data_IF_951702354601
#
_entry.id   IF_951702354601
#
_cell.length_a   1.000
_cell.length_b   1.000
_cell.length_c   1.000
_cell.angle_alpha   90.00
_cell.angle_beta   90.00
_cell.angle_gamma   90.00
#
_symmetry.space_group_name_H-M   'P 1'
#
loop_
_entity.id
_entity.type
_entity.pdbx_description
1 polymer ?
#
# COMPACT_ATOMS: atom_id res chain seq x y z
N UNK A 1 -35.30 -45.24 -5.07
CA UNK A 1 -34.66 -45.83 -3.91
C UNK A 1 -34.32 -44.76 -2.83
N UNK A 2 -34.93 -44.66 -2.00
CA UNK A 2 -35.13 -43.65 -0.54
C UNK A 2 -34.19 -44.44 0.47
N UNK A 3 -33.35 -43.85 0.92
CA UNK A 3 -32.68 -44.13 1.78
C UNK A 3 -32.99 -43.00 3.28
N UNK A 4 -34.32 -43.28 4.06
CA UNK A 4 -34.06 -42.39 5.32
C UNK A 4 -33.20 -43.14 6.71
N UNK A 5 -32.51 -42.63 7.14
CA UNK A 5 -32.25 -43.39 8.22
C UNK A 5 -32.53 -42.14 9.30
N UNK A 6 -32.84 -42.51 10.25
CA UNK A 6 -34.16 -41.69 11.61
C UNK A 6 -32.99 -41.36 12.70
N UNK A 7 -32.86 -40.13 12.96
CA UNK A 7 -32.30 -39.13 14.64
C UNK A 7 -32.24 -40.31 15.66
N UNK A 8 -31.42 -40.48 16.25
CA UNK A 8 -31.59 -40.18 18.07
C UNK A 8 -30.53 -38.72 18.22
N UNK A 9 -30.63 -37.82 18.82
CA UNK A 9 -30.99 -37.23 20.00
C UNK A 9 -29.65 -37.12 21.00
N UNK A 10 -30.13 -35.75 21.76
CA UNK A 10 -29.35 -35.34 22.91
C UNK A 10 -28.24 -35.05 23.07
N UNK A 11 -28.19 -33.43 22.93
CA UNK A 11 -27.82 -32.85 24.12
C UNK A 11 -26.40 -32.29 24.35
N UNK A 12 -25.62 -31.10 23.47
CA UNK A 12 -25.13 -30.01 25.03
C UNK A 12 -25.23 -28.65 23.87
N UNK A 13 -25.76 -28.04 24.85
CA UNK A 13 -25.83 -26.62 24.22
C UNK A 13 -24.48 -26.29 25.08
N UNK A 14 -23.69 -25.37 24.17
CA UNK A 14 -22.45 -24.41 24.93
C UNK A 14 -22.55 -23.84 24.34
N UNK A 15 -23.27 -22.79 24.66
CA UNK A 15 -23.52 -21.21 25.25
C UNK A 15 -22.25 -20.57 26.09
N UNK A 16 -21.25 -20.18 24.70
CA UNK A 16 -20.13 -19.33 25.83
C UNK A 16 -20.24 -17.86 24.98
N UNK A 17 -21.41 -17.21 26.05
CA UNK A 17 -21.66 -15.78 26.02
C UNK A 17 -20.60 -15.62 27.03
N UNK A 18 -19.57 -15.16 26.34
CA UNK A 18 -17.84 -14.15 27.13
C UNK A 18 -18.47 -12.77 26.75
N UNK A 19 -19.15 -11.84 27.38
CA UNK A 19 -19.34 -10.49 27.22
C UNK A 19 -18.10 -9.79 28.27
N UNK A 20 -17.06 -9.41 28.14
CA UNK A 20 -16.58 -8.83 28.80
C UNK A 20 -16.30 -7.35 28.66
N UNK A 21 -17.59 -6.89 29.54
CA UNK A 21 -17.32 -5.12 29.71
C UNK A 21 -16.70 -4.98 30.70
N UNK A 22 -15.64 -4.14 30.24
CA UNK A 22 -14.74 -3.35 30.81
C UNK A 22 -15.33 -2.13 30.76
N UNK A 23 -15.91 -1.33 31.93
CA UNK A 23 -16.40 -0.03 31.70
C UNK A 23 -14.81 0.36 32.94
N UNK A 24 -14.10 1.55 31.98
CA UNK A 24 -13.35 2.23 32.20
C UNK A 24 -13.25 3.53 31.91
N UNK A 25 -13.89 4.49 32.17
CA UNK A 25 -14.09 6.04 32.17
C UNK A 25 -12.93 6.69 32.43
N UNK A 26 -11.94 7.21 31.88
CA UNK A 26 -11.22 8.38 31.79
C UNK A 26 -11.42 9.26 31.39
N UNK A 27 -11.90 10.21 32.16
CA UNK A 27 -11.87 11.52 31.69
C UNK A 27 -11.31 12.72 30.08
N UNK A 28 -11.37 12.87 29.61
CA UNK A 28 -11.57 14.19 28.22
C UNK A 28 -10.36 14.67 29.52
N UNK A 29 -9.62 15.28 28.58
CA UNK A 29 -8.18 16.22 28.97
C UNK A 29 -8.28 17.19 27.40
N UNK A 30 -8.15 18.40 27.76
CA UNK A 30 -8.27 19.27 26.97
C UNK A 30 -7.14 19.56 25.93
N UNK A 31 -7.22 19.61 24.88
CA UNK A 31 -6.36 20.10 23.75
C UNK A 31 -4.95 21.12 24.32
N UNK A 32 -3.66 21.01 24.29
CA UNK A 32 -2.36 22.13 24.39
C UNK A 32 -2.85 22.66 23.16
N UNK A 33 -3.20 24.19 23.05
CA UNK A 33 -2.82 24.56 22.03
C UNK A 33 -1.18 25.08 22.51
N UNK A 34 0.01 24.23 21.47
CA UNK A 34 1.10 24.79 21.29
C UNK A 34 1.67 25.22 19.88
N UNK A 35 1.41 26.08 19.88
CA UNK A 35 2.13 26.94 18.32
C UNK A 35 3.97 27.37 18.71
N UNK A 36 4.50 27.43 18.33
CA UNK A 36 5.71 28.13 18.26
C UNK A 36 7.18 27.08 18.68
N UNK A 37 7.96 26.57 17.32
CA UNK A 37 9.01 25.65 17.45
C UNK A 37 9.69 25.57 16.05
N UNK A 38 9.28 26.30 15.92
CA UNK A 38 10.37 26.23 14.21
C UNK A 38 11.69 26.48 14.35
N UNK A 39 12.22 25.08 15.11
CA UNK A 39 13.80 25.27 15.16
C UNK A 39 14.11 25.13 13.71
N UNK A 40 14.56 26.70 13.36
CA UNK A 40 15.62 26.85 12.02
C UNK A 40 16.70 26.39 12.71
N UNK A 41 16.83 25.29 11.89
CA UNK A 41 18.40 24.21 12.20
C UNK A 41 18.97 25.34 10.89
N UNK A 42 20.04 26.14 11.80
CA UNK A 42 20.74 26.78 10.83
C UNK A 42 21.41 26.00 9.60
N UNK A 43 21.87 26.69 8.53
CA UNK A 43 22.79 25.92 7.60
C UNK A 43 24.13 25.89 8.23
N UNK A 44 24.41 24.56 8.04
CA UNK A 44 25.76 24.26 8.45
C UNK A 44 26.59 24.89 7.64
N UNK A 45 27.76 25.79 8.38
CA UNK A 45 28.56 26.86 8.33
C UNK A 45 29.57 26.14 7.21
N UNK A 46 29.69 26.61 5.79
CA UNK A 46 30.65 26.05 5.26
C UNK A 46 32.37 26.66 5.58
N UNK A 47 32.67 25.50 6.25
CA UNK A 47 34.11 25.52 6.33
C UNK A 47 34.65 24.48 5.37
N UNK A 48 35.45 26.11 4.53
CA UNK A 48 36.62 25.40 3.10
C UNK A 48 37.17 24.56 3.93
N UNK A 49 37.16 22.83 3.62
CA UNK A 49 38.61 22.41 3.24
C UNK A 49 39.33 22.25 2.24
N UNK A 50 40.29 23.41 2.09
CA UNK A 50 41.25 23.35 0.77
C UNK A 50 42.24 22.18 1.68
N UNK A 51 42.38 21.04 0.92
CA UNK A 51 43.06 19.86 0.61
C UNK A 51 43.24 19.29 -0.25
N UNK A 52 44.17 19.98 -1.28
CA UNK A 52 44.92 19.38 -2.51
C UNK A 52 44.86 17.84 -2.56
N UNK A 53 43.87 17.42 -3.78
CA UNK A 53 43.63 15.93 -3.53
C UNK A 53 44.73 15.64 -5.17
N UNK A 54 45.45 14.64 -4.69
CA UNK A 54 46.18 14.25 -6.29
C UNK A 54 45.39 13.90 -7.38
N UNK A 55 45.42 13.83 -8.41
CA UNK A 55 45.09 12.82 -9.43
C UNK A 55 44.78 11.49 -9.15
N UNK A 56 43.40 10.79 -9.00
CA UNK A 56 43.38 9.10 -8.88
C UNK A 56 42.77 9.04 -10.61
N UNK A 57 44.17 8.44 -11.25
CA UNK A 57 43.80 7.92 -12.35
C UNK A 57 43.01 6.24 -11.91
N UNK A 58 42.48 5.80 -13.08
CA UNK A 58 41.67 4.78 -12.94
C UNK A 58 40.45 4.75 -11.97
N UNK A 59 39.24 4.07 -12.01
CA UNK A 59 38.79 3.76 -12.85
C UNK A 59 37.07 4.13 -13.46
N UNK A 60 37.17 4.60 -14.41
CA UNK A 60 35.25 4.64 -15.24
C UNK A 60 35.19 3.77 -15.37
N UNK A 61 34.46 2.99 -14.26
CA UNK A 61 33.75 1.67 -14.33
C UNK A 61 31.80 2.61 -14.84
N UNK A 62 32.24 2.90 -16.04
CA UNK A 62 30.66 2.89 -16.99
C UNK A 62 29.87 2.45 -15.62
N UNK A 63 29.02 2.68 -15.00
CA UNK A 63 27.54 2.81 -14.88
C UNK A 63 26.71 3.45 -15.86
N UNK A 64 26.61 2.26 -16.96
CA UNK A 64 25.47 2.66 -18.13
C UNK A 64 24.64 3.16 -17.12
N UNK A 65 23.50 4.41 -17.58
CA UNK A 65 22.27 4.65 -16.90
C UNK A 65 21.82 3.32 -17.13
N UNK A 66 21.26 2.59 -16.60
CA UNK A 66 20.10 1.94 -16.29
C UNK A 66 18.75 2.37 -17.25
N UNK A 67 19.18 3.11 -18.18
CA UNK A 67 18.00 2.82 -19.62
C UNK A 67 17.39 1.11 -19.40
N UNK A 68 16.29 1.85 -18.42
CA UNK A 68 15.33 0.52 -18.14
C UNK A 68 14.49 0.77 -19.91
N UNK A 69 15.10 0.14 -20.60
CA UNK A 69 15.03 -0.06 -21.90
C UNK A 69 14.04 -1.10 -21.89
N UNK A 70 12.34 -1.09 -21.82
CA UNK A 70 11.60 -2.46 -22.45
C UNK A 70 11.66 -3.34 -21.75
N UNK A 71 11.94 -3.61 -20.40
CA UNK A 71 11.55 -5.17 -19.87
C UNK A 71 9.94 -5.06 -20.14
N UNK A 72 9.47 -6.03 -20.69
CA UNK A 72 8.16 -6.35 -21.07
C UNK A 72 7.33 -5.79 -19.67
N UNK A 73 6.00 -5.15 -19.15
CA UNK A 73 6.10 -5.06 -17.87
C UNK A 73 5.67 -6.59 -17.43
N UNK A 74 5.88 -6.88 -16.21
CA UNK A 74 5.53 -7.60 -15.66
C UNK A 74 4.76 -8.43 -15.28
N UNK A 75 4.21 -8.89 -15.35
CA UNK A 75 2.43 -9.62 -14.91
C UNK A 75 2.41 -10.09 -13.46
N UNK A 76 1.58 -9.52 -12.68
CA UNK A 76 1.58 -10.31 -11.33
C UNK A 76 0.29 -10.45 -10.39
N UNK A 77 0.52 -11.04 -9.68
CA UNK A 77 -1.66 -11.48 -8.95
C UNK A 77 -1.43 -10.29 -7.67
N UNK A 78 0.01 -10.09 -7.04
CA UNK A 78 0.20 -9.56 -5.66
C UNK A 78 1.27 -9.01 -5.56
N UNK A 79 1.73 -7.67 -5.09
CA UNK A 79 3.12 -6.67 -4.60
C UNK A 79 4.11 -7.83 -4.10
N UNK A 80 4.21 -8.59 -3.78
CA UNK A 80 5.60 -9.95 -3.60
C UNK A 80 5.87 -10.75 -4.83
N UNK A 81 4.88 -10.69 -6.02
CA UNK A 81 5.72 -11.07 -7.35
C UNK A 81 6.34 -9.88 -8.34
N UNK A 82 6.33 -8.43 -7.43
CA UNK A 82 7.39 -7.49 -7.71
C UNK A 82 8.49 -7.25 -7.43
N UNK A 83 9.68 -6.92 -7.52
CA UNK A 83 10.94 -6.64 -6.92
C UNK A 83 10.62 -5.88 -6.28
N UNK A 84 10.17 -5.34 -5.09
CA UNK A 84 9.95 -3.95 -4.42
C UNK A 84 8.70 -3.17 -4.80
N UNK A 85 7.95 -3.44 -6.46
CA UNK A 85 7.42 -2.41 -7.16
C UNK A 85 6.00 -2.72 -6.22
N UNK A 86 5.11 -2.83 -7.05
CA UNK A 86 3.75 -2.54 -6.64
C UNK A 86 2.64 -3.21 -7.49
N UNK A 87 1.94 -3.96 -7.67
CA UNK A 87 1.22 -4.92 -8.92
C UNK A 87 -0.29 -4.18 -8.39
N UNK A 88 -0.14 -3.91 -10.10
CA UNK A 88 -1.39 -2.41 -10.64
C UNK A 88 -1.94 -3.14 -11.69
N UNK A 89 -3.24 -2.69 -11.92
CA UNK A 89 -4.22 -2.59 -12.84
C UNK A 89 -5.32 -3.11 -12.64
N UNK A 90 -6.31 -2.58 -13.87
CA UNK A 90 -7.74 -3.07 -13.75
C UNK A 90 -7.46 -4.70 -13.89
N UNK A 91 -8.65 -5.10 -13.26
CA UNK A 91 -8.84 -6.75 -13.46
C UNK A 91 -8.66 -7.48 -11.78
N UNK A 92 -9.68 -8.31 -11.68
CA UNK A 92 -9.34 -9.06 -10.57
C UNK A 92 -9.50 -10.36 -11.01
N UNK A 93 -9.15 -11.30 -10.03
CA UNK A 93 -8.40 -12.48 -9.52
C UNK A 93 -7.46 -13.03 -10.92
N UNK A 94 -8.17 -13.71 -11.92
CA UNK A 94 -7.44 -14.05 -13.14
C UNK A 94 -7.15 -13.24 -14.24
N UNK A 95 -7.37 -12.05 -14.36
CA UNK A 95 -7.12 -10.96 -14.75
C UNK A 95 -5.77 -9.96 -14.01
N UNK A 96 -4.87 -10.86 -14.20
CA UNK A 96 -3.54 -10.45 -13.71
C UNK A 96 -3.23 -8.91 -13.78
N UNK A 97 -2.38 -8.44 -12.54
CA UNK A 97 -1.70 -7.02 -12.76
C UNK A 97 -0.78 -6.92 -13.65
N UNK A 98 -0.30 -5.77 -13.76
CA UNK A 98 1.44 -5.14 -13.99
C UNK A 98 2.68 -5.03 -13.00
N UNK A 99 3.45 -5.31 -12.89
CA UNK A 99 4.37 -4.90 -11.78
C UNK A 99 5.22 -3.13 -12.40
N UNK A 100 4.88 -2.39 -11.39
CA UNK A 100 5.12 -0.90 -11.59
C UNK A 100 6.15 -0.30 -10.68
N UNK A 101 6.96 0.55 -10.26
CA UNK A 101 7.80 1.35 -9.74
C UNK A 101 6.86 1.63 -8.48
N UNK A 102 6.91 1.36 -7.13
CA UNK A 102 6.04 2.16 -6.00
C UNK A 102 6.46 3.70 -6.14
N UNK A 103 8.06 4.66 -6.89
CA UNK A 103 8.23 5.83 -6.32
C UNK A 103 7.95 6.92 -7.83
N UNK A 104 7.14 6.21 -8.46
CA UNK A 104 6.75 7.04 -10.01
C UNK A 104 6.07 8.42 -9.80
N UNK A 105 6.45 9.09 -10.87
CA UNK A 105 5.47 10.39 -10.71
C UNK A 105 4.05 10.17 -10.68
N UNK A 106 3.25 10.32 -9.98
CA UNK A 106 1.63 10.01 -9.81
C UNK A 106 1.39 11.71 -10.49
N UNK A 107 0.20 12.00 -11.23
CA UNK A 107 -0.57 12.97 -11.00
C UNK A 107 -1.11 13.10 -9.50
N UNK A 108 -1.75 14.27 -8.97
CA UNK A 108 -2.62 14.72 -7.93
C UNK A 108 -4.04 14.13 -8.45
N UNK A 109 -4.32 13.64 -9.09
CA UNK A 109 -5.88 13.78 -9.61
C UNK A 109 -6.68 12.64 -8.10
N UNK A 110 -7.03 12.60 -7.68
CA UNK A 110 -7.81 11.52 -6.70
C UNK A 110 -8.89 11.25 -7.79
N UNK A 111 -8.75 9.86 -8.59
CA UNK A 111 -10.03 9.33 -8.64
C UNK A 111 -10.81 8.11 -7.72
N UNK A 112 -11.88 7.99 -7.60
CA UNK A 112 -12.24 6.65 -6.98
C UNK A 112 -12.55 5.42 -7.87
N UNK A 113 -11.88 4.46 -6.86
CA UNK A 113 -12.13 2.90 -7.77
C UNK A 113 -12.63 2.06 -6.58
N UNK A 114 -13.24 1.18 -7.10
CA UNK A 114 -13.56 -0.31 -6.91
C UNK A 114 -12.81 -1.02 -6.55
N UNK A 115 -11.63 -1.15 -5.26
CA UNK A 115 -11.39 -2.76 -4.83
C UNK A 115 -11.62 -3.62 -5.38
N UNK A 116 -10.18 -4.97 -5.78
CA UNK A 116 -10.78 -6.09 -6.13
C UNK A 116 -11.37 -7.09 -4.16
N UNK A 117 -11.08 -6.30 -3.27
CA UNK A 117 -12.10 -7.00 -2.69
C UNK A 117 -13.27 -6.37 -2.29
N UNK A 118 -14.08 -5.02 -3.24
CA UNK A 118 -15.25 -4.72 -3.15
C UNK A 118 -15.41 -3.48 -1.87
N UNK A 119 -13.60 -3.02 -1.61
CA UNK A 119 -13.53 -1.36 -0.93
C UNK A 119 -13.43 -0.30 -2.10
N UNK A 120 -14.11 0.81 -1.78
CA UNK A 120 -13.66 1.77 -2.73
C UNK A 120 -12.78 2.36 -1.69
N UNK A 121 -11.45 3.00 -2.81
CA UNK A 121 -10.44 4.17 -2.57
C UNK A 121 -10.09 4.82 -3.54
N UNK A 122 -9.26 5.80 -3.09
CA UNK A 122 -9.06 6.95 -3.76
C UNK A 122 -7.72 6.61 -4.21
N UNK A 123 -7.07 7.58 -5.60
CA UNK A 123 -5.73 7.16 -6.02
C UNK A 123 -5.45 7.75 -7.13
N UNK A 124 -4.53 8.49 -7.61
CA UNK A 124 -3.97 8.92 -8.75
C UNK A 124 -4.79 8.57 -10.35
N UNK A 125 -5.56 8.63 -10.96
CA UNK A 125 -5.82 8.19 -12.21
C UNK A 125 -4.52 7.54 -13.43
N UNK A 126 -3.43 7.86 -13.12
CA UNK A 126 -2.52 7.41 -13.76
C UNK A 126 -1.81 6.41 -12.77
N UNK A 127 -1.83 6.57 -11.44
CA UNK A 127 -1.18 5.73 -10.70
C UNK A 127 -2.49 5.10 -9.44
N UNK A 128 -3.01 3.82 -9.84
CA UNK A 128 -4.01 3.57 -8.96
C UNK A 128 -3.67 2.52 -7.61
N UNK A 129 -2.16 2.47 -7.78
CA UNK A 129 -1.28 1.97 -6.39
C UNK A 129 -1.57 0.67 -5.85
N UNK A 130 -2.71 0.00 -6.73
CA UNK A 130 -3.13 -1.29 -6.34
C UNK A 130 -4.12 -1.75 -7.59
N UNK A 131 -4.45 -3.19 -7.48
CA UNK A 131 -4.94 -3.83 -8.42
C UNK A 131 -6.71 -3.53 -8.13
N UNK A 132 -7.41 -2.94 -8.73
CA UNK A 132 -9.19 -2.61 -8.48
C UNK A 132 -9.96 -3.33 -9.88
N UNK A 133 -11.13 -3.38 -9.36
CA UNK A 133 -11.91 -4.39 -10.61
C UNK A 133 -12.29 -3.07 -11.63
N UNK A 134 -12.53 -1.84 -11.51
CA UNK A 134 -12.97 -1.02 -11.84
C UNK A 134 -13.19 0.61 -11.08
N UNK A 135 -12.58 1.46 -12.41
CA UNK A 135 -13.02 3.17 -12.18
C UNK A 135 -14.58 2.91 -11.26
N UNK A 136 -14.87 4.44 -10.64
CA UNK A 136 -15.68 4.77 -9.79
C UNK A 136 -15.83 4.26 -8.55
N UNK A 137 -17.29 4.38 -8.11
CA UNK A 137 -17.54 3.77 -7.05
C UNK A 137 -18.25 2.46 -7.24
N UNK A 138 -18.17 1.06 -6.27
CA UNK A 138 -18.17 -0.27 -5.93
C UNK A 138 -19.98 -0.49 -6.73
N UNK A 139 -20.17 -0.98 -7.55
CA UNK A 139 -21.39 -1.48 -7.64
C UNK A 139 -21.97 -2.18 -6.37
N UNK A 140 -23.12 -2.10 -5.56
CA UNK A 140 -23.64 -2.52 -4.61
C UNK A 140 -24.71 -3.37 -5.84
N UNK A 141 -24.31 -4.60 -6.11
CA UNK A 141 -25.05 -5.43 -6.69
C UNK A 141 -26.52 -5.36 -6.20
N UNK A 142 -27.67 -5.54 -6.52
CA UNK A 142 -28.69 -5.65 -5.71
C UNK A 142 -29.26 -7.07 -5.31
#
# INVERSE_FOLDING_TARGET
MSNSVTVAAISTLTRISLALALAGAWACKASPTGNDGADSVPPPATTAHDTAVAPHSGDDAAVAPDSGDGAAARTCASDDDCDGGICEGEGCGDVLGTCVARDRMCTRDAQLYCGCDGVEFRASGRCPNRRYAHRGPCTTEP
#
